data_IF_598173027221
#
_entry.id   IF_598173027221
#
_cell.length_a   1.000
_cell.length_b   1.000
_cell.length_c   1.000
_cell.angle_alpha   90.00
_cell.angle_beta   90.00
_cell.angle_gamma   90.00
#
_symmetry.space_group_name_H-M   'P 1'
#
loop_
_entity.id
_entity.type
_entity.pdbx_description
1 polymer ?
#
# COMPACT_ATOMS: atom_id res chain seq x y z
N UNK A 1 27.01 -4.26 -4.67
CA UNK A 1 25.23 -5.12 -5.17
C UNK A 1 25.17 -5.99 -4.50
N UNK A 2 24.98 -6.96 -3.20
CA UNK A 2 24.68 -8.20 -3.59
C UNK A 2 24.07 -9.13 -4.33
N UNK A 3 23.71 -10.16 -5.12
CA UNK A 3 22.96 -10.68 -5.77
C UNK A 3 21.74 -11.21 -4.74
N UNK A 4 20.83 -11.27 -4.53
CA UNK A 4 19.72 -12.10 -4.15
C UNK A 4 19.46 -13.27 -4.74
N UNK A 5 20.32 -14.01 -4.60
CA UNK A 5 19.92 -15.61 -6.08
C UNK A 5 20.32 -16.88 -5.07
N UNK A 6 19.98 -17.86 -5.35
CA UNK A 6 19.63 -19.03 -4.80
C UNK A 6 21.13 -19.56 -5.42
N UNK A 7 21.42 -20.00 -5.05
CA UNK A 7 23.00 -20.73 -5.25
C UNK A 7 22.21 -22.05 -5.74
N UNK A 8 22.50 -22.50 -6.85
CA UNK A 8 22.81 -23.73 -7.50
C UNK A 8 24.13 -24.46 -8.10
N UNK A 9 24.06 -25.84 -7.54
CA UNK A 9 25.41 -26.44 -8.12
C UNK A 9 25.09 -27.55 -8.38
N UNK A 10 26.04 -27.83 -9.84
CA UNK A 10 25.87 -28.90 -11.12
C UNK A 10 25.90 -30.14 -10.41
N UNK A 11 25.08 -31.00 -10.84
CA UNK A 11 25.24 -32.78 -10.36
C UNK A 11 24.16 -32.29 -9.29
N UNK A 12 24.11 -31.21 -8.32
CA UNK A 12 23.00 -31.45 -7.00
C UNK A 12 21.84 -31.02 -6.97
N UNK A 13 20.92 -31.41 -6.01
CA UNK A 13 19.67 -31.16 -5.78
C UNK A 13 19.31 -30.12 -4.71
N UNK A 14 18.95 -28.95 -5.27
CA UNK A 14 18.66 -27.31 -4.32
C UNK A 14 17.37 -27.58 -3.98
N UNK A 15 16.91 -28.32 -2.76
CA UNK A 15 15.14 -27.75 -2.50
C UNK A 15 15.24 -25.98 -2.04
N UNK A 16 14.28 -25.55 -2.48
CA UNK A 16 13.41 -24.24 -2.29
C UNK A 16 13.15 -23.90 -1.58
N UNK A 17 12.67 -23.62 -0.11
CA UNK A 17 11.46 -23.31 0.50
C UNK A 17 10.19 -22.06 0.02
N UNK A 18 9.38 -22.03 0.00
CA UNK A 18 8.90 -20.65 -0.48
C UNK A 18 8.71 -19.54 0.95
N UNK A 19 8.96 -18.53 0.68
CA UNK A 19 8.92 -17.53 1.38
C UNK A 19 7.39 -16.76 1.06
N UNK A 20 6.69 -16.45 2.43
CA UNK A 20 5.40 -15.94 2.14
C UNK A 20 5.16 -14.33 2.26
N UNK A 21 4.33 -13.56 1.93
CA UNK A 21 3.75 -12.45 2.18
C UNK A 21 2.71 -12.08 2.10
N UNK A 22 2.21 -11.75 3.67
CA UNK A 22 0.76 -11.27 3.83
C UNK A 22 0.89 -9.64 4.32
N UNK A 23 -0.27 -9.02 3.50
CA UNK A 23 -0.76 -7.92 3.69
C UNK A 23 -1.86 -7.79 4.74
N UNK A 24 -2.18 -7.05 6.09
CA UNK A 24 -2.85 -6.94 6.94
C UNK A 24 -3.04 -5.66 7.19
N UNK A 25 -4.10 -4.59 7.73
CA UNK A 25 -5.13 -4.68 7.04
C UNK A 25 -5.08 -4.24 5.41
N UNK A 26 -5.80 -4.63 4.59
CA UNK A 26 -5.90 -4.39 3.18
C UNK A 26 -6.98 -3.07 3.37
N UNK A 27 -6.63 -2.28 2.13
CA UNK A 27 -7.22 -1.12 2.01
C UNK A 27 -8.14 -1.94 0.40
N UNK A 28 -8.86 -0.80 -0.22
CA UNK A 28 -9.34 -0.71 -1.30
C UNK A 28 -8.65 -1.15 -2.87
N UNK A 29 -7.66 -1.07 -2.86
CA UNK A 29 -6.30 -0.72 -3.56
C UNK A 29 -5.75 -2.34 -3.69
N UNK A 30 -5.57 -2.36 -5.42
CA UNK A 30 -4.35 -3.80 -5.17
C UNK A 30 -3.15 -3.77 -4.79
N UNK A 31 -2.47 -3.90 -3.91
CA UNK A 31 -1.40 -4.13 -3.60
C UNK A 31 -0.59 -5.03 -4.47
N UNK A 32 0.83 -4.51 -5.66
CA UNK A 32 1.87 -4.94 -6.38
C UNK A 32 2.99 -5.63 -5.30
N UNK A 33 3.36 -6.84 -6.05
CA UNK A 33 4.62 -7.29 -5.73
C UNK A 33 5.51 -7.57 -6.88
N UNK A 34 6.63 -6.55 -6.96
CA UNK A 34 7.27 -6.54 -7.90
C UNK A 34 8.87 -7.14 -7.62
N UNK A 35 9.27 -7.66 -8.73
CA UNK A 35 10.68 -8.14 -9.21
C UNK A 35 11.54 -6.77 -9.14
N UNK A 36 12.48 -6.50 -8.05
CA UNK A 36 12.99 -5.61 -7.97
C UNK A 36 14.36 -4.72 -8.97
N UNK A 37 14.61 -5.97 -9.82
CA UNK A 37 15.67 -5.70 -10.74
C UNK A 37 15.17 -5.51 -12.49
N UNK A 38 13.55 -6.03 -12.80
CA UNK A 38 12.73 -5.76 -13.82
C UNK A 38 11.59 -4.73 -13.46
N UNK A 39 11.51 -4.52 -12.47
CA UNK A 39 9.89 -4.24 -11.98
C UNK A 39 8.90 -5.17 -12.30
N UNK A 40 8.83 -6.24 -13.01
CA UNK A 40 7.31 -7.27 -13.59
C UNK A 40 7.07 -7.92 -12.43
N UNK A 41 5.45 -7.66 -12.45
CA UNK A 41 5.08 -7.93 -10.95
C UNK A 41 4.93 -9.79 -10.95
N UNK A 42 5.43 -9.79 -9.53
CA UNK A 42 5.61 -11.08 -9.40
C UNK A 42 4.54 -11.61 -8.71
N UNK A 43 3.35 -10.95 -8.09
CA UNK A 43 2.37 -11.19 -7.50
C UNK A 43 1.17 -9.93 -7.52
N UNK A 44 0.13 -10.46 -7.21
CA UNK A 44 -0.97 -9.04 -6.85
C UNK A 44 -1.76 -10.29 -5.76
N UNK A 45 -1.88 -8.91 -4.74
CA UNK A 45 -2.57 -8.89 -3.61
C UNK A 45 -3.87 -8.14 -3.09
N UNK A 46 -5.23 -8.93 -2.66
CA UNK A 46 -6.10 -7.97 -2.48
C UNK A 46 -7.23 -8.74 -1.78
N UNK A 47 -8.19 -8.22 -1.43
CA UNK A 47 -9.07 -8.64 -0.11
C UNK A 47 -9.03 -9.72 -0.06
N UNK A 48 -9.57 -10.67 -1.41
CA UNK A 48 -9.73 -12.55 -1.09
C UNK A 48 -8.37 -12.47 -1.37
N UNK A 49 -7.32 -12.37 -1.62
CA UNK A 49 -6.30 -12.87 -1.59
C UNK A 49 -4.72 -12.26 -0.72
N UNK A 50 -5.14 -11.93 0.41
CA UNK A 50 -4.30 -10.90 1.30
C UNK A 50 -2.85 -11.78 1.35
N UNK A 51 -2.75 -12.83 0.36
CA UNK A 51 -1.05 -13.97 0.57
C UNK A 51 -0.46 -14.40 -0.73
N UNK A 52 0.63 -14.01 -0.82
CA UNK A 52 1.85 -13.98 -1.92
C UNK A 52 2.25 -15.34 -1.67
N UNK A 53 2.64 -16.56 -2.03
CA UNK A 53 3.60 -17.42 -2.03
C UNK A 53 4.80 -17.01 -3.30
N UNK A 54 6.23 -17.20 -2.83
CA UNK A 54 6.93 -16.62 -3.34
C UNK A 54 8.57 -17.47 -3.46
N UNK A 55 9.46 -17.31 -4.61
CA UNK A 55 10.39 -17.51 -4.06
C UNK A 55 11.42 -16.41 -3.22
N UNK A 56 11.87 -17.48 -2.08
CA UNK A 56 12.58 -16.42 -1.26
C UNK A 56 13.70 -15.36 -1.48
N UNK A 57 14.02 -13.57 -1.30
CA UNK A 57 14.60 -13.28 -1.76
C UNK A 57 13.68 -12.03 -1.39
N UNK A 58 14.61 -10.48 -2.24
CA UNK A 58 14.00 -9.48 -2.34
C UNK A 58 13.02 -8.81 -3.04
N UNK A 59 12.13 -8.01 -2.45
CA UNK A 59 10.92 -7.68 -3.15
C UNK A 59 10.42 -6.04 -3.09
N UNK A 60 10.18 -5.57 -4.02
CA UNK A 60 9.18 -4.32 -3.86
C UNK A 60 8.05 -4.27 -3.84
N UNK A 61 7.21 -3.79 -2.71
CA UNK A 61 5.78 -3.98 -2.80
C UNK A 61 4.93 -2.55 -2.88
N UNK A 62 4.36 -2.39 -3.38
CA UNK A 62 3.29 -1.54 -4.23
C UNK A 62 1.88 -0.93 -3.70
N UNK A 63 1.78 0.17 -2.93
CA UNK A 63 0.47 -0.12 -2.83
C UNK A 63 0.26 1.44 -3.68
N UNK A 64 -0.87 0.82 -4.78
CA UNK A 64 -1.30 2.04 -5.60
C UNK A 64 0.23 2.39 -6.54
N UNK A 65 0.81 3.41 -6.15
CA UNK A 65 1.50 4.51 -6.78
C UNK A 65 2.75 4.46 -5.82
N UNK A 66 2.80 4.29 -4.78
CA UNK A 66 3.67 4.06 -3.53
C UNK A 66 4.33 2.48 -3.25
N UNK A 67 5.76 2.89 -3.11
CA UNK A 67 6.61 1.44 -2.79
C UNK A 67 6.66 1.41 -0.91
N UNK A 68 6.53 0.15 -0.75
CA UNK A 68 7.31 0.32 0.56
C UNK A 68 8.29 0.64 1.06
N UNK A 69 8.45 1.31 1.80
CA UNK A 69 10.02 1.57 2.45
C UNK A 69 10.98 0.75 2.68
N UNK A 70 11.87 0.74 2.02
CA UNK A 70 13.34 -0.18 1.98
C UNK A 70 13.07 -1.61 1.31
N UNK A 71 11.85 -1.74 0.43
CA UNK A 71 11.16 -3.28 -0.34
C UNK A 71 11.65 -4.18 1.15
N UNK A 72 11.22 -5.59 0.39
CA UNK A 72 10.68 -6.22 1.36
C UNK A 72 11.47 -7.63 1.20
N UNK A 73 12.10 -8.18 2.56
CA UNK A 73 13.07 -9.49 2.76
C UNK A 73 11.99 -10.26 2.80
N UNK A 74 11.82 -11.67 1.72
CA UNK A 74 11.06 -13.19 1.95
C UNK A 74 12.11 -14.02 2.43
N UNK A 75 12.00 -14.43 3.22
CA UNK A 75 12.76 -15.82 4.28
C UNK A 75 12.36 -17.27 3.93
N UNK A 76 13.01 -18.17 3.63
CA UNK A 76 12.75 -19.49 3.27
C UNK A 76 11.84 -20.03 4.32
N UNK A 77 10.41 -20.53 4.17
CA UNK A 77 9.52 -21.29 5.06
C UNK A 77 8.88 -20.18 6.02
N UNK A 78 8.77 -18.76 5.84
CA UNK A 78 9.11 -17.64 6.90
C UNK A 78 7.33 -17.17 6.18
N UNK A 79 6.95 -16.65 6.82
CA UNK A 79 5.38 -15.41 6.30
C UNK A 79 6.18 -13.97 7.14
N UNK A 80 6.74 -13.25 6.09
CA UNK A 80 6.44 -11.89 6.25
C UNK A 80 5.38 -10.89 6.34
N UNK A 81 4.98 -10.56 8.01
CA UNK A 81 3.66 -9.34 7.65
C UNK A 81 3.70 -8.09 7.28
N UNK A 82 3.22 -7.55 6.33
CA UNK A 82 3.31 -6.12 6.12
C UNK A 82 2.46 -5.47 6.72
N UNK A 83 2.38 -4.37 7.64
CA UNK A 83 1.35 -3.57 8.62
C UNK A 83 0.69 -2.39 7.92
N UNK A 84 0.43 -1.93 6.53
CA UNK A 84 0.01 -0.98 6.19
C UNK A 84 -0.42 0.31 7.24
N UNK A 85 -0.54 1.86 7.26
CA UNK A 85 -1.19 2.08 7.97
C UNK A 85 -2.47 2.82 7.53
N UNK A 86 -3.37 2.73 7.93
CA UNK A 86 -4.74 2.73 7.10
C UNK A 86 -5.38 4.66 7.43
N UNK A 87 -6.06 5.23 6.46
CA UNK A 87 -6.28 6.39 6.65
C UNK A 87 -8.17 5.95 6.01
N UNK A 88 -8.65 6.24 7.20
CA UNK A 88 -10.17 6.08 7.08
C UNK A 88 -11.07 7.41 7.19
N UNK A 89 -11.69 8.06 5.59
CA UNK A 89 -12.40 8.99 5.05
C UNK A 89 -14.03 8.37 5.67
N UNK A 90 -14.64 9.34 6.37
CA UNK A 90 -15.87 9.39 6.64
C UNK A 90 -16.91 10.71 6.32
N UNK A 91 -17.51 10.89 5.53
CA UNK A 91 -17.92 11.95 4.62
C UNK A 91 -19.61 12.13 4.73
N UNK A 92 -20.39 12.76 4.75
CA UNK A 92 -21.52 12.95 4.92
C UNK A 92 -22.04 13.86 3.57
N UNK A 93 -21.48 14.15 2.88
CA UNK A 93 -21.15 14.97 1.88
C UNK A 93 -21.75 14.16 0.49
N UNK A 94 -21.84 13.14 0.43
CA UNK A 94 -22.38 12.14 -0.11
C UNK A 94 -21.62 11.90 -1.13
N UNK A 95 -21.53 11.44 -2.39
CA UNK A 95 -19.82 11.22 -2.97
C UNK A 95 -18.91 12.44 -3.42
N UNK A 96 -17.71 11.71 -3.22
CA UNK A 96 -16.69 12.97 -2.85
C UNK A 96 -15.29 12.33 -3.27
N UNK A 97 -14.63 13.24 -3.72
CA UNK A 97 -13.30 13.39 -4.58
C UNK A 97 -12.71 13.07 -3.73
N UNK A 98 -11.11 12.24 -3.50
CA UNK A 98 -10.21 12.46 -2.89
C UNK A 98 -8.59 12.01 -3.74
N UNK A 99 -7.59 13.17 -3.61
CA UNK A 99 -6.15 12.62 -4.15
C UNK A 99 -5.36 12.52 -2.57
N UNK A 100 -4.75 11.60 -2.20
CA UNK A 100 -3.96 11.26 -1.34
C UNK A 100 -2.12 11.27 -2.12
N UNK A 101 -1.43 12.51 -1.35
CA UNK A 101 -0.28 12.48 -2.28
C UNK A 101 1.07 12.35 -1.18
N UNK A 102 2.21 12.52 -1.25
CA UNK A 102 3.20 11.88 -0.82
C UNK A 102 3.88 13.05 -0.13
N UNK A 103 4.94 13.31 0.50
CA UNK A 103 6.13 14.67 0.87
C UNK A 103 6.75 14.98 -0.27
N UNK A 104 6.22 14.24 -2.02
CA UNK A 104 7.36 14.79 -3.10
C UNK A 104 5.86 15.78 -3.48
N UNK A 105 4.71 15.98 -3.21
CA UNK A 105 3.50 15.95 -3.98
C UNK A 105 3.23 14.70 -5.09
N UNK A 106 3.53 13.97 -5.04
CA UNK A 106 3.15 12.89 -5.99
C UNK A 106 2.29 11.81 -5.53
N UNK A 107 0.52 12.03 -6.00
CA UNK A 107 -0.46 11.64 -6.56
C UNK A 107 0.05 9.79 -6.03
N UNK A 108 -0.63 9.23 -4.83
CA UNK A 108 -0.23 8.03 -4.53
C UNK A 108 -1.30 7.28 -4.62
N UNK A 109 -2.66 7.68 -4.47
CA UNK A 109 -3.94 7.15 -4.66
C UNK A 109 -5.02 8.14 -5.18
N UNK A 110 -5.81 7.96 -5.57
CA UNK A 110 -6.60 9.41 -6.08
C UNK A 110 -8.29 8.36 -6.52
N UNK A 111 -9.76 8.63 -5.91
CA UNK A 111 -11.00 7.99 -6.10
C UNK A 111 -12.02 8.49 -6.10
N UNK A 112 -13.54 8.38 -6.45
CA UNK A 112 -14.26 9.15 -5.77
C UNK A 112 -15.08 7.84 -5.23
N UNK A 113 -15.60 8.15 -3.74
CA UNK A 113 -16.50 7.39 -3.19
C UNK A 113 -17.48 7.75 -2.76
N UNK A 114 -18.47 7.11 -2.49
CA UNK A 114 -19.81 7.37 -1.61
C UNK A 114 -19.33 7.60 -0.12
N UNK A 115 -19.33 8.39 0.97
CA UNK A 115 -19.14 8.43 2.40
C UNK A 115 -17.83 8.04 2.59
N UNK A 116 -17.81 6.61 2.51
CA UNK A 116 -16.47 6.03 3.19
C UNK A 116 -15.23 5.52 2.67
N UNK A 117 -14.08 6.19 2.55
CA UNK A 117 -12.82 5.47 1.92
C UNK A 117 -12.28 4.92 2.65
N UNK A 118 -11.02 3.38 2.40
CA UNK A 118 -10.27 3.08 3.20
C UNK A 118 -9.02 3.42 2.70
N UNK A 119 -7.97 3.68 2.53
CA UNK A 119 -6.69 4.11 2.12
C UNK A 119 -5.74 3.14 2.83
N UNK A 120 -5.01 1.79 2.60
CA UNK A 120 -3.90 1.35 3.33
C UNK A 120 -3.06 2.06 2.28
N UNK A 121 -1.73 2.36 3.35
CA UNK A 121 -0.81 2.87 2.55
C UNK A 121 0.73 2.56 3.53
N UNK A 122 2.17 2.46 2.48
CA UNK A 122 2.92 2.01 3.69
C UNK A 122 3.20 3.21 4.84
N UNK A 123 3.89 2.85 5.67
CA UNK A 123 4.15 4.38 6.87
C UNK A 123 4.61 5.24 6.32
N UNK A 124 4.86 6.46 6.94
CA UNK A 124 4.89 7.51 6.04
C UNK A 124 4.03 8.56 6.13
N UNK A 125 4.34 9.85 5.83
CA UNK A 125 3.70 11.03 5.78
C UNK A 125 2.67 11.41 4.07
N UNK A 126 1.52 11.99 4.65
CA UNK A 126 0.71 12.13 3.24
C UNK A 126 -0.09 13.26 3.53
N UNK A 127 -0.16 13.98 2.15
CA UNK A 127 -1.53 15.04 2.46
C UNK A 127 -2.76 14.25 1.63
N UNK A 128 -3.80 14.15 2.40
CA UNK A 128 -5.02 14.25 1.50
C UNK A 128 -5.85 15.29 1.02
N UNK A 129 -6.31 15.45 0.22
CA UNK A 129 -7.15 16.67 -0.44
C UNK A 129 -7.92 15.62 -0.96
N UNK A 130 -9.20 16.37 -0.63
CA UNK A 130 -10.56 16.33 -0.19
C UNK A 130 -11.61 17.26 -0.96
N UNK A 131 -11.80 16.85 -2.44
CA UNK A 131 -12.67 18.26 -3.05
C UNK A 131 -13.90 17.18 -3.24
N UNK A 132 -15.45 18.01 -2.46
CA UNK A 132 -16.68 17.92 -2.65
C UNK A 132 -17.40 18.35 -4.23
N UNK A 133 -18.39 17.40 -4.01
CA UNK A 133 -19.00 17.49 -5.36
C UNK A 133 -19.16 19.36 -5.37
N UNK A 134 -19.12 19.48 -6.78
CA UNK A 134 -18.97 21.39 -6.76
C UNK A 134 -20.29 22.05 -7.01
N UNK A 135 -21.17 21.27 -6.66
CA UNK A 135 -22.63 21.99 -5.73
C UNK A 135 -22.80 22.41 -4.69
N UNK A 136 -21.55 21.45 -3.54
CA UNK A 136 -21.24 22.09 -2.22
C UNK A 136 -20.14 22.58 -2.36
N UNK A 137 -20.61 24.56 -1.78
CA UNK A 137 -19.19 24.97 -1.53
C UNK A 137 -18.76 25.46 0.38
N UNK A 138 -19.46 24.30 1.18
CA UNK A 138 -19.21 24.91 2.46
C UNK A 138 -18.37 24.24 3.29
N UNK A 139 -17.16 23.03 2.64
CA UNK A 139 -16.00 22.35 3.51
C UNK A 139 -15.09 23.65 4.01
N UNK A 140 -14.29 24.05 5.15
CA UNK A 140 -13.11 24.78 4.87
C UNK A 140 -11.98 24.08 4.19
N UNK A 141 -11.07 24.76 4.29
CA UNK A 141 -9.50 24.59 3.45
C UNK A 141 -8.66 23.80 4.17
N UNK A 142 -8.73 23.78 5.63
CA UNK A 142 -8.34 22.78 6.78
C UNK A 142 -9.05 21.12 6.53
N UNK A 143 -10.18 20.89 5.63
CA UNK A 143 -10.61 19.83 5.26
C UNK A 143 -10.95 19.38 4.18
N UNK A 144 -10.48 20.25 3.61
CA UNK A 144 -9.70 19.84 1.98
C UNK A 144 -8.67 19.44 2.50
N UNK A 145 -7.73 19.79 3.01
CA UNK A 145 -5.94 19.57 2.94
C UNK A 145 -5.79 18.94 4.25
N UNK A 146 -5.91 17.80 4.54
CA UNK A 146 -5.30 16.83 5.86
C UNK A 146 -4.02 16.16 5.56
N UNK A 147 -2.97 16.60 6.57
CA UNK A 147 -1.88 16.39 6.75
C UNK A 147 -1.67 14.91 7.50
N UNK A 148 -1.66 13.80 7.08
CA UNK A 148 -1.36 12.92 7.71
C UNK A 148 0.16 12.14 8.30
N UNK A 149 0.60 11.58 9.07
CA UNK A 149 1.14 10.72 9.50
C UNK A 149 0.60 9.53 9.67
N UNK A 150 1.27 8.62 9.47
CA UNK A 150 1.08 6.88 9.32
C UNK A 150 2.18 5.95 9.85
N UNK A 151 2.56 5.61 10.84
CA UNK A 151 2.89 4.14 11.53
C UNK A 151 2.78 2.80 11.16
N UNK A 152 3.41 2.10 11.34
CA UNK A 152 2.89 0.41 11.05
C UNK A 152 1.75 0.05 11.49
N UNK A 153 1.07 -0.47 10.71
CA UNK A 153 -0.39 -0.70 11.32
C UNK A 153 -1.09 0.07 12.02
N UNK A 154 -0.86 1.72 11.75
CA UNK A 154 -1.60 2.74 12.53
C UNK A 154 -3.30 3.20 11.72
N UNK A 155 -4.74 3.21 12.36
CA UNK A 155 -5.34 3.69 11.88
C UNK A 155 -5.76 5.22 12.24
N UNK A 156 -5.76 6.54 10.96
CA UNK A 156 -6.09 7.92 11.35
C UNK A 156 -7.59 7.98 10.67
N UNK A 157 -8.28 8.83 11.58
CA UNK A 157 -9.35 8.86 11.25
C UNK A 157 -9.93 10.07 11.03
N UNK A 158 -10.65 10.41 9.74
CA UNK A 158 -10.84 11.65 9.09
C UNK A 158 -12.42 11.24 9.11
N UNK A 159 -13.11 13.09 9.46
CA UNK A 159 -14.53 12.86 9.27
C UNK A 159 -14.80 14.38 8.89
N UNK A 160 -15.65 14.14 7.56
CA UNK A 160 -15.99 15.44 6.91
C UNK A 160 -17.37 15.79 7.03
N UNK A 161 -17.75 16.96 7.62
CA UNK A 161 -19.47 17.25 8.16
C UNK A 161 -19.50 18.26 7.15
#
# INVERSE_FOLDING_TARGET
>A
MERTGIEVKPGETTEIKPGFLEVKPLGSDLVYVLEPETGEVAEEIFFTKPRATLIPGRFDVKFGKVLWPGGVELEPGTTTVLKPGVIEVESKLGIFEFVAKDLKDQEVDRGSQPGKVRLALPPGKYVLEIDPPKWLKTISDEQRKVEVELGEGEEVKIKIE
#
